data_IF_889792750463
#
_entry.id   IF_889792750463
#
_cell.length_a   1.000
_cell.length_b   1.000
_cell.length_c   1.000
_cell.angle_alpha   90.00
_cell.angle_beta   90.00
_cell.angle_gamma   90.00
#
_symmetry.space_group_name_H-M   'P 1'
#
loop_
_entity.id
_entity.type
_entity.pdbx_description
1 polymer ?
#
# COMPACT_ATOMS: atom_id res chain seq x y z
N UNK A 1 -7.38 7.76 -4.11
CA UNK A 1 -6.97 8.41 -2.31
C UNK A 1 -5.49 8.22 -2.86
N UNK A 2 -4.99 9.71 -2.05
CA UNK A 2 -3.68 10.05 -2.08
C UNK A 2 -2.71 9.07 -1.63
N UNK A 3 -1.54 9.04 -2.04
CA UNK A 3 -0.28 7.51 -2.16
C UNK A 3 -0.89 6.22 -3.02
N UNK A 4 -2.41 6.39 -3.16
CA UNK A 4 -2.59 5.52 -4.68
C UNK A 4 -2.15 5.96 -5.53
N UNK A 5 -2.04 4.91 -6.81
CA UNK A 5 -1.96 4.88 -8.19
C UNK A 5 -2.57 3.80 -8.80
N UNK A 6 -4.04 4.13 -9.35
CA UNK A 6 -4.57 3.28 -10.06
C UNK A 6 -3.62 2.55 -11.20
N UNK A 7 -3.10 3.25 -12.40
CA UNK A 7 -2.50 3.14 -13.49
C UNK A 7 -1.20 2.02 -12.69
N UNK A 8 -0.54 2.38 -12.10
CA UNK A 8 0.79 1.20 -11.11
C UNK A 8 -0.31 0.48 -10.62
N UNK A 9 -1.17 -0.03 -9.66
CA UNK A 9 -1.95 -0.63 -9.36
C UNK A 9 -2.34 -1.88 -10.38
N UNK A 10 -2.75 -1.29 -11.87
CA UNK A 10 -3.72 -2.84 -12.63
C UNK A 10 -2.64 -3.01 -13.28
N UNK A 11 -1.63 -1.81 -13.81
CA UNK A 11 -0.05 -2.14 -14.13
C UNK A 11 1.03 -3.57 -13.64
N UNK A 12 0.88 -3.36 -12.10
CA UNK A 12 1.77 -4.30 -11.47
C UNK A 12 1.06 -5.66 -10.86
N UNK A 13 -0.35 -5.87 -11.49
CA UNK A 13 -1.55 -6.53 -10.68
C UNK A 13 -2.51 -6.94 -11.92
N UNK A 14 -2.02 -7.93 -12.71
CA UNK A 14 -3.04 -8.09 -14.22
C UNK A 14 -4.12 -9.03 -13.88
N UNK A 15 -4.08 -9.71 -12.57
CA UNK A 15 -4.87 -10.48 -12.33
C UNK A 15 -6.48 -9.83 -11.59
N UNK A 16 -6.32 -8.44 -11.25
CA UNK A 16 -6.81 -7.25 -10.74
C UNK A 16 -7.70 -6.72 -11.96
N UNK A 17 -6.73 -6.37 -12.67
CA UNK A 17 -7.01 -5.80 -13.99
C UNK A 17 -7.93 -7.07 -14.51
N UNK A 18 -7.19 -7.53 -14.95
CA UNK A 18 -8.70 -8.77 -15.68
C UNK A 18 -10.06 -9.48 -14.90
N UNK A 19 -10.00 -9.24 -13.55
CA UNK A 19 -11.67 -8.84 -13.03
C UNK A 19 -12.06 -7.50 -13.14
N UNK A 20 -11.31 -6.48 -13.75
CA UNK A 20 -12.20 -5.77 -13.97
C UNK A 20 -12.86 -4.72 -12.70
N UNK A 21 -11.98 -5.00 -11.68
CA UNK A 21 -13.11 -4.35 -10.29
C UNK A 21 -12.40 -2.80 -10.13
N UNK A 22 -12.80 -2.48 -9.09
CA UNK A 22 -12.20 -1.10 -8.77
C UNK A 22 -11.13 -1.21 -8.25
N UNK A 23 -9.97 -0.40 -8.98
CA UNK A 23 -8.26 -1.02 -8.19
C UNK A 23 -8.44 -0.64 -6.37
N UNK A 24 -8.98 0.69 -6.16
CA UNK A 24 -8.84 1.33 -4.98
C UNK A 24 -9.78 0.38 -4.29
N UNK A 25 -10.66 -0.19 -4.55
CA UNK A 25 -11.54 -1.03 -3.65
C UNK A 25 -10.73 -2.27 -3.63
N UNK A 26 -10.12 -3.18 -4.20
CA UNK A 26 -9.27 -4.29 -4.46
C UNK A 26 -8.24 -4.07 -3.42
N UNK A 27 -7.46 -2.72 -3.51
CA UNK A 27 -6.85 -2.65 -2.58
C UNK A 27 -6.53 -1.99 -1.19
N UNK A 28 -8.04 -1.88 -0.74
CA UNK A 28 -8.36 -1.87 0.55
C UNK A 28 -9.15 -2.69 1.36
N UNK A 29 -9.64 -3.55 0.60
CA UNK A 29 -9.74 -5.04 0.99
C UNK A 29 -9.16 -6.23 1.13
N UNK A 30 -8.34 -6.16 -0.18
CA UNK A 30 -7.34 -7.15 -0.66
C UNK A 30 -5.99 -7.30 -0.23
N UNK A 31 -5.17 -6.03 -1.31
CA UNK A 31 -4.01 -5.93 -1.87
C UNK A 31 -3.18 -5.67 -0.71
N UNK A 32 -3.52 -4.93 0.24
CA UNK A 32 -2.28 -4.79 1.66
C UNK A 32 -1.95 -5.69 2.33
N UNK A 33 -3.35 -6.60 2.43
CA UNK A 33 -2.81 -7.74 2.91
C UNK A 33 -2.19 -8.99 2.04
N UNK A 34 -2.46 -9.16 1.06
CA UNK A 34 -1.98 -9.49 0.19
C UNK A 34 -0.04 -9.20 0.11
N UNK A 35 0.58 -7.99 -0.10
CA UNK A 35 1.42 -7.39 0.02
C UNK A 35 1.54 -6.57 -1.21
N UNK A 36 0.75 -6.28 -1.66
CA UNK A 36 0.50 -5.75 -3.02
C UNK A 36 0.91 -3.77 -2.47
N UNK A 37 1.92 -3.45 -3.51
CA UNK A 37 2.07 -2.09 -3.33
C UNK A 37 1.21 -1.11 -4.10
N UNK A 38 0.47 0.19 -3.60
CA UNK A 38 -0.50 0.90 -3.76
C UNK A 38 -0.07 1.80 -5.02
N UNK A 39 1.04 2.41 -5.07
CA UNK A 39 1.99 2.93 -5.99
C UNK A 39 3.31 3.03 -6.40
N UNK A 40 3.99 3.50 -7.33
CA UNK A 40 5.82 3.04 -7.49
C UNK A 40 6.81 3.85 -6.40
N UNK A 41 5.89 4.35 -5.37
CA UNK A 41 6.60 5.30 -4.23
C UNK A 41 6.45 4.28 -2.77
N UNK A 42 4.99 3.71 -2.83
CA UNK A 42 4.83 3.15 -1.08
C UNK A 42 5.18 1.55 -1.64
N UNK A 43 5.76 1.26 -0.33
CA UNK A 43 5.77 -0.25 -0.07
C UNK A 43 5.12 -0.79 1.18
N UNK A 44 4.10 -1.61 0.57
CA UNK A 44 3.17 -1.77 1.64
C UNK A 44 4.34 -3.21 2.87
N UNK A 45 4.94 -3.78 1.92
CA UNK A 45 5.89 -5.08 2.81
C UNK A 45 6.81 -4.10 3.63
N UNK A 46 7.13 -3.22 2.93
CA UNK A 46 8.22 -2.48 3.62
C UNK A 46 8.34 -1.86 4.79
N UNK A 47 7.03 -0.89 4.43
CA UNK A 47 5.89 -0.09 5.43
C UNK A 47 5.77 -1.36 6.61
N UNK A 48 5.13 -2.33 6.68
CA UNK A 48 4.80 -3.33 7.51
C UNK A 48 5.88 -3.87 8.31
N UNK A 49 7.20 -4.34 7.75
CA UNK A 49 8.32 -4.95 8.16
C UNK A 49 9.35 -3.71 9.20
N UNK A 50 9.09 -2.92 9.21
CA UNK A 50 9.81 -1.52 9.37
C UNK A 50 8.57 -1.06 10.77
N UNK A 51 7.18 -1.17 10.54
CA UNK A 51 6.40 -0.83 12.04
C UNK A 51 5.70 -1.78 12.32
N UNK A 52 6.20 -3.05 13.14
CA UNK A 52 5.80 -4.04 13.58
C UNK A 52 4.45 -3.75 14.41
N UNK A 53 4.20 -2.65 15.06
CA UNK A 53 3.15 -2.34 16.01
C UNK A 53 1.70 -2.59 14.86
N UNK A 54 2.00 -1.72 13.38
CA UNK A 54 1.31 -1.55 12.42
C UNK A 54 0.91 -2.72 11.86
N UNK A 55 1.44 -3.36 11.57
CA UNK A 55 1.79 -5.08 10.94
C UNK A 55 0.76 -6.12 12.33
N UNK A 56 1.25 -5.83 13.63
CA UNK A 56 0.33 -6.50 14.60
C UNK A 56 -1.22 -5.98 14.88
N UNK A 57 -1.24 -4.90 13.97
CA UNK A 57 -3.21 -4.55 14.44
C UNK A 57 -3.66 -4.46 13.56
N UNK A 58 -2.87 -5.26 12.36
CA UNK A 58 -3.87 -5.44 10.94
C UNK A 58 -3.89 -4.15 10.21
N UNK A 59 -3.32 -3.19 10.78
CA UNK A 59 -3.88 -2.01 9.70
C UNK A 59 -3.30 -1.88 8.47
N UNK A 60 -4.51 -1.15 7.50
CA UNK A 60 -3.93 -0.87 6.23
C UNK A 60 -2.86 0.14 6.16
N UNK A 61 -1.38 -0.23 5.55
CA UNK A 61 0.08 0.37 5.42
C UNK A 61 -0.60 1.91 5.41
N UNK A 62 -0.95 2.17 3.60
CA UNK A 62 -0.86 2.86 3.17
C UNK A 62 -2.01 4.42 4.28
N UNK A 63 -3.47 3.70 4.57
CA UNK A 63 -3.83 4.22 5.40
C UNK A 63 -2.96 4.88 6.91
N UNK A 64 -2.71 3.73 6.90
CA UNK A 64 -1.82 4.40 8.47
C UNK A 64 -1.08 4.91 8.63
N UNK A 65 0.08 5.24 7.42
CA UNK A 65 1.05 6.47 7.39
C UNK A 65 0.38 7.56 6.80
N UNK A 66 -1.08 7.44 5.97
CA UNK A 66 -1.32 8.76 5.68
C UNK A 66 -2.02 9.34 7.07
N UNK A 67 -2.79 8.88 8.14
CA UNK A 67 -3.41 9.61 9.19
C UNK A 67 -2.29 9.90 10.03
N UNK A 68 -1.22 8.86 10.17
CA UNK A 68 -0.31 8.77 11.79
C UNK A 68 1.32 9.10 10.98
N UNK A 69 1.27 7.84 10.34
CA UNK A 69 2.86 8.05 10.16
C UNK A 69 4.09 9.05 9.38
N UNK A 70 3.34 10.03 8.94
CA UNK A 70 3.56 11.10 8.26
C UNK A 70 4.30 11.96 9.49
N UNK A 71 3.46 12.20 10.50
CA UNK A 71 3.62 13.03 11.65
C UNK A 71 4.49 12.00 12.28
N UNK A 72 4.42 11.08 12.87
CA UNK A 72 5.15 10.06 13.58
C UNK A 72 6.60 9.84 12.70
N UNK A 73 7.01 10.12 11.64
CA UNK A 73 7.79 10.03 11.02
C UNK A 73 8.61 8.20 10.88
N UNK A 74 7.30 7.40 10.54
CA UNK A 74 7.39 6.32 10.37
C UNK A 74 8.40 5.84 8.99
N UNK A 75 9.39 5.52 8.78
CA UNK A 75 10.00 4.69 7.89
C UNK A 75 9.70 3.32 6.96
N UNK A 76 10.28 2.89 6.13
CA UNK A 76 10.38 1.76 5.26
C UNK A 76 9.09 2.34 4.27
N UNK A 77 8.66 3.07 4.23
CA UNK A 77 7.40 3.02 2.81
C UNK A 77 7.61 3.53 1.75
N UNK A 78 9.44 4.63 1.54
CA UNK A 78 10.11 4.38 0.33
C UNK A 78 10.22 3.10 -0.59
N UNK A 79 10.06 2.96 -1.61
CA UNK A 79 10.60 2.49 -2.86
C UNK A 79 11.81 3.01 -2.98
N UNK A 80 13.04 2.79 -3.12
CA UNK A 80 14.18 3.51 -3.83
C UNK A 80 13.64 3.86 -5.37
N UNK A 81 14.04 5.25 -5.41
CA UNK A 81 13.73 6.00 -6.63
C UNK A 81 13.89 5.46 -7.62
N UNK A 82 13.95 5.43 -9.06
CA UNK A 82 15.23 4.79 -10.20
C UNK A 82 16.49 5.46 -9.78
#
# INVERSE_FOLDING_TARGET
MGGFDPIYYLGTNPDVAAEGCDPLEHYLHFGWREGRDPSAQFSTRGYLSANPDVEKAGMNPLLHYRRHGLAERRRGWQKAGP
#
